data_IF_448666874766
#
_entry.id   IF_448666874766
#
_cell.length_a   1.000
_cell.length_b   1.000
_cell.length_c   1.000
_cell.angle_alpha   90.00
_cell.angle_beta   90.00
_cell.angle_gamma   90.00
#
_symmetry.space_group_name_H-M   'P 1'
#
loop_
_entity.id
_entity.type
_entity.pdbx_description
1 polymer ?
#
# COMPACT_ATOMS: atom_id res chain seq x y z
N UNK A 1 6.26 13.18 15.02
CA UNK A 1 6.52 12.12 14.01
C UNK A 1 5.98 12.80 12.45
N UNK A 2 6.28 14.19 12.52
CA UNK A 2 5.26 14.71 11.85
C UNK A 2 5.88 15.45 10.64
N UNK A 3 7.33 15.15 10.50
CA UNK A 3 8.26 15.77 9.50
C UNK A 3 8.95 14.60 8.62
N UNK A 4 9.28 13.65 9.33
CA UNK A 4 10.94 13.06 8.90
C UNK A 4 10.80 12.79 7.46
N UNK A 5 9.99 13.03 6.61
CA UNK A 5 9.74 12.28 5.37
C UNK A 5 9.13 13.35 4.17
N UNK A 6 9.58 14.87 4.37
CA UNK A 6 9.11 15.58 3.00
C UNK A 6 10.25 15.67 2.47
N UNK A 7 11.49 15.58 3.12
CA UNK A 7 12.73 16.16 1.98
C UNK A 7 13.38 14.22 1.84
N UNK A 8 13.58 13.70 2.27
CA UNK A 8 14.43 12.02 2.53
C UNK A 8 14.13 11.78 1.20
N UNK A 9 14.76 10.69 0.78
CA UNK A 9 14.38 10.49 -0.86
C UNK A 9 14.58 8.38 0.06
N UNK A 10 13.23 7.37 -0.40
CA UNK A 10 12.89 6.91 0.47
C UNK A 10 14.14 5.35 -0.44
N UNK A 11 14.98 6.48 -1.31
CA UNK A 11 15.29 4.91 -2.68
C UNK A 11 15.91 4.05 -1.61
N UNK A 12 16.89 4.38 -0.41
CA UNK A 12 17.65 3.36 0.37
C UNK A 12 17.22 2.63 1.53
N UNK A 13 15.56 2.47 1.26
CA UNK A 13 14.70 2.10 1.93
C UNK A 13 14.23 0.69 1.24
N UNK A 14 14.15 1.04 -0.60
CA UNK A 14 13.34 0.74 -1.25
C UNK A 14 14.25 -0.67 -1.55
N UNK A 15 13.90 -2.21 -1.58
CA UNK A 15 14.49 -3.68 -1.83
C UNK A 15 13.63 -4.15 -2.67
N UNK A 16 14.11 -4.81 -3.74
CA UNK A 16 13.53 -5.53 -4.72
C UNK A 16 12.79 -6.77 -4.24
N UNK A 17 11.67 -7.29 -4.79
CA UNK A 17 10.80 -6.45 -5.59
C UNK A 17 9.86 -5.53 -4.73
N UNK A 18 10.12 -4.35 -4.51
CA UNK A 18 9.08 -3.53 -4.13
C UNK A 18 7.89 -3.34 -4.71
N UNK A 19 6.81 -2.40 -4.20
CA UNK A 19 5.44 -2.72 -4.89
C UNK A 19 5.71 -1.72 -6.35
N UNK A 20 5.77 -2.51 -6.96
CA UNK A 20 5.79 -2.11 -8.95
C UNK A 20 5.26 -1.48 -9.08
N UNK A 21 5.05 0.05 -9.85
CA UNK A 21 4.34 0.48 -9.85
C UNK A 21 3.59 1.78 -9.23
N UNK A 22 3.94 1.66 -7.92
CA UNK A 22 4.07 2.47 -7.12
C UNK A 22 4.76 3.62 -6.38
N UNK A 23 4.48 4.99 -6.40
CA UNK A 23 5.17 6.27 -6.32
C UNK A 23 6.45 5.81 -7.04
N UNK A 24 7.71 6.92 -6.24
CA UNK A 24 8.74 6.96 -7.00
C UNK A 24 9.50 5.71 -6.89
N UNK A 25 9.76 5.10 -6.03
CA UNK A 25 10.78 3.95 -5.13
C UNK A 25 12.18 4.31 -5.75
N UNK A 26 12.70 3.64 -6.48
CA UNK A 26 14.07 4.00 -6.78
C UNK A 26 14.22 5.38 -7.63
N UNK A 27 13.41 5.63 -8.44
CA UNK A 27 13.41 6.89 -8.95
C UNK A 27 13.52 8.48 -8.06
N UNK A 28 13.45 8.18 -6.53
CA UNK A 28 13.92 9.19 -5.75
C UNK A 28 12.17 10.16 -5.59
N UNK A 29 12.89 11.39 -4.97
CA UNK A 29 11.64 11.75 -3.97
C UNK A 29 10.62 12.54 -5.12
N UNK A 30 9.41 12.66 -4.67
CA UNK A 30 8.48 13.48 -5.03
C UNK A 30 8.45 14.77 -5.35
N UNK A 31 8.85 15.28 -6.84
CA UNK A 31 8.84 16.97 -6.91
C UNK A 31 7.62 17.36 -7.45
N UNK A 32 7.38 18.67 -6.78
CA UNK A 32 5.72 18.99 -7.57
C UNK A 32 6.47 20.13 -8.25
N UNK A 33 5.47 19.33 -9.79
CA UNK A 33 6.02 20.07 -11.06
C UNK A 33 7.27 19.29 -12.19
N UNK A 34 7.39 18.39 -11.15
CA UNK A 34 8.93 17.76 -12.03
C UNK A 34 8.36 16.34 -12.21
N UNK A 35 8.33 15.09 -10.91
CA UNK A 35 7.97 14.14 -10.85
C UNK A 35 6.35 14.00 -10.80
N UNK A 36 5.72 14.59 -9.85
CA UNK A 36 4.25 14.66 -9.69
C UNK A 36 3.73 15.99 -9.70
N UNK A 37 2.64 15.80 -9.94
CA UNK A 37 1.47 17.27 -10.25
C UNK A 37 1.01 17.09 -8.67
N UNK A 38 0.72 16.48 -7.79
CA UNK A 38 0.25 16.34 -6.28
C UNK A 38 0.38 17.77 -5.92
N UNK A 39 -0.68 18.45 -5.23
CA UNK A 39 -0.43 19.35 -4.57
C UNK A 39 -0.26 18.94 -2.99
N UNK A 40 0.39 19.15 -2.28
CA UNK A 40 0.68 19.08 -0.84
C UNK A 40 -0.33 19.88 -0.15
N UNK A 41 -0.88 20.43 -0.37
CA UNK A 41 -2.17 21.39 0.04
C UNK A 41 -3.71 20.97 0.41
N UNK A 42 -3.26 19.93 -0.22
CA UNK A 42 -4.88 19.07 -0.57
C UNK A 42 -4.46 17.90 0.25
N UNK A 43 -3.59 17.69 0.79
CA UNK A 43 -3.39 16.45 2.09
C UNK A 43 -3.12 16.71 2.72
N UNK A 44 -4.27 15.98 3.89
CA UNK A 44 -4.19 16.25 5.43
C UNK A 44 -3.65 15.19 6.09
N UNK A 45 -3.39 14.12 5.48
CA UNK A 45 -2.29 13.17 6.28
C UNK A 45 -1.57 12.22 4.57
N UNK A 46 -0.30 11.66 5.88
CA UNK A 46 0.30 10.76 4.56
C UNK A 46 1.01 9.38 5.21
N UNK A 47 0.60 7.93 5.05
CA UNK A 47 0.85 7.04 5.55
C UNK A 47 1.75 5.78 4.99
N UNK A 48 2.45 5.59 5.60
CA UNK A 48 3.68 5.08 5.07
C UNK A 48 2.90 2.94 5.37
N UNK A 49 3.16 2.18 4.57
CA UNK A 49 2.54 1.17 4.16
C UNK A 49 3.57 -0.08 3.66
N UNK A 50 3.80 -0.94 4.53
CA UNK A 50 5.10 -1.86 4.24
C UNK A 50 4.01 -2.92 2.87
N UNK A 51 5.35 -2.90 1.84
CA UNK A 51 4.70 -3.72 0.86
C UNK A 51 4.24 -4.88 1.03
N UNK A 52 4.96 -5.66 2.08
CA UNK A 52 4.25 -7.14 2.73
C UNK A 52 3.10 -6.58 2.97
N UNK A 53 2.06 -5.99 3.42
CA UNK A 53 0.78 -6.01 3.98
C UNK A 53 0.08 -4.69 2.88
N UNK A 54 0.55 -4.44 2.28
CA UNK A 54 -0.28 -3.99 0.92
C UNK A 54 -0.28 -5.08 -0.22
N UNK A 55 0.56 -6.38 -0.34
CA UNK A 55 0.15 -7.33 -0.74
C UNK A 55 -0.34 -8.26 -0.15
N UNK A 56 -0.61 -8.71 1.14
CA UNK A 56 -1.78 -9.04 1.47
C UNK A 56 -3.05 -8.72 1.47
N UNK A 57 -2.95 -7.40 2.00
CA UNK A 57 -4.53 -6.63 1.50
C UNK A 57 -4.72 -6.85 0.07
N UNK A 58 -4.18 -6.66 -0.97
CA UNK A 58 -4.59 -6.88 -2.40
C UNK A 58 -5.53 -8.56 -2.68
N UNK A 59 -4.97 -9.21 -1.47
CA UNK A 59 -5.73 -10.39 -1.69
C UNK A 59 -6.64 -10.65 -1.08
N UNK A 60 -6.51 -9.86 -0.31
CA UNK A 60 -8.17 -10.06 0.89
C UNK A 60 -8.98 -9.66 0.25
N UNK A 61 -8.66 -8.16 -0.63
CA UNK A 61 -9.74 -7.62 -1.58
C UNK A 61 -10.07 -8.25 -2.78
N UNK A 62 -9.43 -9.55 -3.33
CA UNK A 62 -9.83 -10.25 -4.16
C UNK A 62 -10.93 -11.37 -3.42
N UNK A 63 -10.37 -11.63 -2.48
CA UNK A 63 -11.22 -12.76 -1.66
C UNK A 63 -12.89 -11.88 -1.26
N UNK A 64 -13.03 -10.73 -1.45
CA UNK A 64 -13.84 -9.96 -1.41
C UNK A 64 -14.73 -9.31 -2.41
N UNK A 65 -13.99 -9.92 -4.04
CA UNK A 65 -15.17 -9.70 -5.37
C UNK A 65 -14.46 -8.78 -5.71
N UNK A 66 -13.56 -8.20 -5.42
CA UNK A 66 -12.68 -6.91 -6.31
C UNK A 66 -11.20 -7.28 -6.34
N UNK A 67 -10.75 -7.05 -7.72
CA UNK A 67 -9.76 -7.23 -7.88
C UNK A 67 -8.27 -5.80 -8.41
N UNK A 68 -7.32 -5.67 -8.10
CA UNK A 68 -6.28 -4.84 -8.29
C UNK A 68 -5.23 -4.69 -8.22
N UNK A 69 -4.30 -4.52 -8.35
CA UNK A 69 -2.92 -4.15 -8.06
C UNK A 69 -2.40 -4.10 -6.29
N UNK A 70 -0.80 -3.98 -6.18
CA UNK A 70 -0.47 -3.84 -4.91
C UNK A 70 -1.26 -2.51 -4.31
N UNK A 71 -1.12 -1.57 -4.97
CA UNK A 71 -1.93 -0.18 -5.15
C UNK A 71 -3.00 0.14 -4.61
N UNK A 72 -4.00 -0.84 -5.21
CA UNK A 72 -5.34 -1.53 -4.30
C UNK A 72 -5.15 -1.88 -2.76
N UNK A 73 -4.35 -2.63 -2.91
CA UNK A 73 -4.25 -3.19 -1.01
C UNK A 73 -3.37 -2.05 -0.26
N UNK A 74 -2.75 -1.35 -0.58
CA UNK A 74 -2.39 -0.16 -0.27
C UNK A 74 -3.72 1.06 0.53
N UNK A 75 -4.50 0.93 -0.70
CA UNK A 75 -5.91 1.88 -0.85
C UNK A 75 -6.70 1.02 0.34
N UNK A 76 -7.01 0.11 0.56
CA UNK A 76 -7.34 -0.93 1.34
C UNK A 76 -7.19 -1.13 2.70
N UNK A 77 -5.60 -1.04 2.86
CA UNK A 77 -5.48 -1.43 4.13
C UNK A 77 -5.40 0.43 5.15
N UNK A 78 -4.92 1.28 3.71
CA UNK A 78 -5.00 2.33 4.50
C UNK A 78 -6.56 3.25 4.97
N UNK A 79 -7.16 2.66 3.83
CA UNK A 79 -8.98 2.65 4.49
C UNK A 79 -9.71 2.24 5.64
N UNK A 80 -8.98 0.77 6.38
CA UNK A 80 -9.24 0.33 6.95
C UNK A 80 -8.43 1.12 8.20
N UNK A 81 -7.31 1.69 8.32
CA UNK A 81 -6.61 2.22 9.51
C UNK A 81 -7.35 3.32 9.86
N UNK A 82 -7.99 4.49 8.39
CA UNK A 82 -8.68 5.40 8.79
C UNK A 82 -10.01 5.24 9.76
N UNK A 83 -10.50 4.08 9.41
CA UNK A 83 -12.12 3.90 9.82
C UNK A 83 -11.63 3.29 11.42
N UNK A 84 -10.53 2.83 11.78
CA UNK A 84 -10.35 2.37 12.93
C UNK A 84 -9.62 3.22 13.65
N UNK A 85 -9.00 3.95 13.23
CA UNK A 85 -8.33 5.35 14.09
C UNK A 85 -9.73 7.17 14.29
N UNK A 86 -10.40 6.27 13.32
CA UNK A 86 -11.60 7.92 12.97
C UNK A 86 -12.22 8.14 14.45
N UNK A 87 -12.03 9.01 15.29
CA UNK A 87 -12.60 9.41 16.45
C UNK A 87 -14.32 9.91 16.27
N UNK A 88 -14.72 9.01 15.85
CA UNK A 88 -16.55 9.34 15.55
C UNK A 88 -17.27 8.86 16.63
N UNK A 89 -18.68 9.24 17.12
CA UNK A 89 -19.64 8.47 17.95
C UNK A 89 -20.02 6.92 17.41
N UNK A 90 -20.12 6.00 18.23
CA UNK A 90 -20.13 4.62 17.93
C UNK A 90 -21.64 4.92 17.15
N UNK A 91 -22.37 5.65 17.10
CA UNK A 91 -23.69 5.64 16.15
C UNK A 91 -23.54 6.22 14.62
N UNK A 92 -22.31 7.04 14.34
CA UNK A 92 -22.36 7.74 13.72
C UNK A 92 -21.68 6.85 12.27
N UNK A 93 -22.25 7.11 11.01
CA UNK A 93 -21.52 6.49 9.58
C UNK A 93 -20.39 6.97 9.34
N UNK A 94 -19.27 6.39 8.91
CA UNK A 94 -18.72 6.82 8.62
C UNK A 94 -18.54 6.21 6.93
N UNK A 95 -18.02 7.09 5.88
CA UNK A 95 -18.07 6.55 4.85
C UNK A 95 -16.28 7.20 4.30
N UNK A 96 -15.70 6.00 3.45
CA UNK A 96 -14.46 6.09 2.76
C UNK A 96 -15.09 6.27 1.79
N UNK A 97 -14.33 7.00 0.30
CA UNK A 97 -13.77 6.38 -0.83
C UNK A 97 -12.64 5.90 -1.38
N UNK A 98 -12.41 5.59 -2.20
CA UNK A 98 -11.10 4.72 -2.60
C UNK A 98 -11.33 4.10 -3.81
N UNK A 99 -10.00 4.00 -4.40
CA UNK A 99 -9.64 3.93 -6.28
C UNK A 99 -9.37 2.39 -6.01
N UNK A 100 -9.09 1.89 -7.36
CA UNK A 100 -8.22 0.37 -7.80
C UNK A 100 -7.97 1.26 -8.99
N UNK A 101 -6.29 1.38 -8.94
CA UNK A 101 -5.65 1.81 -10.07
C UNK A 101 -5.67 1.23 -11.43
N UNK A 102 -5.74 -0.32 -11.24
CA UNK A 102 -5.63 -1.23 -12.16
C UNK A 102 -6.23 -2.66 -12.02
N UNK A 103 -6.35 -3.39 -13.11
CA UNK A 103 -7.29 -4.44 -12.68
C UNK A 103 -5.54 -5.69 -12.14
N UNK A 104 -6.47 -6.72 -11.18
CA UNK A 104 -5.64 -7.47 -10.50
C UNK A 104 -5.03 -8.33 -11.11
N UNK A 105 -5.14 -8.81 -12.74
CA UNK A 105 -4.65 -9.84 -13.18
C UNK A 105 -3.55 -9.63 -13.98
N UNK A 106 -3.00 -8.19 -14.11
CA UNK A 106 -1.62 -8.61 -14.19
C UNK A 106 -0.66 -8.59 -13.54
N UNK A 107 -1.22 -8.97 -12.01
CA UNK A 107 0.01 -9.61 -10.75
C UNK A 107 -0.36 -11.23 -10.74
N UNK A 108 -1.26 -11.83 -11.69
CA UNK A 108 -1.47 -13.18 -11.07
C UNK A 108 -0.25 -13.96 -11.27
N UNK A 109 0.76 -13.94 -12.15
CA UNK A 109 2.39 -14.55 -12.21
C UNK A 109 3.07 -14.04 -11.25
N UNK A 110 2.73 -12.44 -10.47
CA UNK A 110 3.59 -11.98 -9.36
C UNK A 110 3.11 -11.81 -7.91
N UNK A 111 2.98 -10.53 -7.34
CA UNK A 111 1.99 -10.56 -6.52
C UNK A 111 0.41 -11.37 -5.85
N UNK A 112 0.05 -11.93 -6.82
CA UNK A 112 -1.13 -13.25 -6.28
C UNK A 112 -0.81 -14.26 -6.49
N UNK A 113 1.02 -14.74 -6.77
CA UNK A 113 1.83 -15.97 -6.93
C UNK A 113 2.42 -15.97 -5.23
N UNK A 114 2.09 -17.41 -4.92
CA UNK A 114 2.43 -17.74 -3.38
C UNK A 114 4.09 -18.06 -3.69
N UNK A 115 4.57 -18.74 -4.61
CA UNK A 115 5.80 -19.04 -4.46
C UNK A 115 6.88 -17.75 -5.45
N UNK A 116 6.31 -16.77 -6.03
CA UNK A 116 6.48 -15.30 -6.50
C UNK A 116 6.61 -15.13 -4.79
N UNK A 117 5.97 -14.55 -3.95
CA UNK A 117 6.35 -13.90 -3.25
C UNK A 117 6.93 -14.40 -2.16
N UNK A 118 7.21 -15.89 -1.85
CA UNK A 118 7.85 -16.64 -0.92
C UNK A 118 9.46 -16.51 -1.68
N UNK A 119 10.03 -16.31 -2.64
CA UNK A 119 10.93 -16.38 -3.37
C UNK A 119 11.58 -14.85 -3.12
N UNK A 120 10.33 -14.06 -3.29
CA UNK A 120 10.85 -12.26 -3.71
C UNK A 120 10.86 -11.13 -2.34
N UNK A 121 9.85 -11.89 -1.21
CA UNK A 121 9.81 -11.34 0.02
C UNK A 121 10.80 -11.80 0.50
N UNK A 122 11.48 -13.01 0.47
CA UNK A 122 12.31 -13.73 1.36
C UNK A 122 12.43 -12.93 3.26
N UNK A 123 13.47 -11.61 1.98
CA UNK A 123 14.02 -10.82 3.23
C UNK A 123 13.16 -9.96 4.29
N UNK A 124 11.99 -9.80 3.78
CA UNK A 124 11.00 -9.06 4.46
C UNK A 124 9.69 -10.17 5.27
N UNK A 125 10.43 -11.81 5.20
CA UNK A 125 9.67 -12.68 6.38
C UNK A 125 8.59 -13.51 5.30
N UNK A 126 9.02 -13.28 3.85
CA UNK A 126 8.04 -14.02 2.68
C UNK A 126 6.74 -14.36 3.47
N UNK A 127 6.20 -15.50 3.22
CA UNK A 127 4.57 -15.65 3.62
C UNK A 127 4.16 -15.87 5.20
N UNK A 128 5.23 -15.84 6.34
CA UNK A 128 5.53 -15.60 7.24
C UNK A 128 4.42 -14.55 8.14
N UNK A 129 5.02 -13.44 7.32
CA UNK A 129 4.30 -12.06 7.49
C UNK A 129 3.34 -11.75 7.42
N UNK A 130 2.83 -11.99 5.66
CA UNK A 130 1.77 -11.95 5.12
C UNK A 130 0.53 -12.54 5.77
N UNK A 131 0.54 -13.80 6.78
CA UNK A 131 -0.21 -14.53 7.28
C UNK A 131 -0.59 -13.57 8.55
N UNK A 132 0.00 -12.85 9.07
CA UNK A 132 0.10 -12.65 10.02
C UNK A 132 -1.26 -11.19 10.04
N UNK A 133 -1.15 -10.88 9.15
CA UNK A 133 -2.22 -9.73 8.78
C UNK A 133 -3.48 -10.75 8.39
N UNK A 134 -3.87 -11.57 8.15
CA UNK A 134 -4.52 -12.67 8.22
C UNK A 134 -5.43 -13.00 9.66
N UNK A 135 -4.68 -13.40 10.69
CA UNK A 135 -4.93 -13.99 11.37
C UNK A 135 -4.50 -13.17 13.00
N UNK A 136 -5.09 -11.72 13.09
CA UNK A 136 -4.99 -10.92 14.49
C UNK A 136 -6.73 -9.64 14.52
#
# INVERSE_FOLDING_TARGET
MYDRFKNESGASLWVEPGMAGIGYGPMGMAKKGETTSMDPAVIDRVVKIPDVAATAAMRILRDQGASGGTSSGVNLITSMHVASTAKKPIKSRLTIATLLADPGHYYDSTYYNREWIARKFARHGGLEVGYCIYFK
#
